data_IF_098881810790
#
_entry.id   IF_098881810790
#
_cell.length_a   1.000
_cell.length_b   1.000
_cell.length_c   1.000
_cell.angle_alpha   90.00
_cell.angle_beta   90.00
_cell.angle_gamma   90.00
#
_symmetry.space_group_name_H-M   'P 1'
#
loop_
_entity.id
_entity.type
_entity.pdbx_description
1 polymer ?
#
# COMPACT_ATOMS: atom_id res chain seq x y z
N UNK A 1 9.30 12.55 5.58
CA UNK A 1 9.46 10.86 5.94
C UNK A 1 10.33 10.17 5.12
N UNK A 2 10.89 9.06 6.19
CA UNK A 2 11.75 7.93 5.52
C UNK A 2 10.76 7.00 5.01
N UNK A 3 10.56 7.00 3.78
CA UNK A 3 9.48 6.12 3.22
C UNK A 3 10.85 5.45 2.41
N UNK A 4 10.96 4.44 2.58
CA UNK A 4 12.29 3.80 1.99
C UNK A 4 11.32 2.40 1.37
N UNK A 5 10.38 3.24 0.18
CA UNK A 5 9.74 1.65 -0.91
C UNK A 5 10.58 1.76 -2.11
N UNK A 6 11.54 2.72 -2.35
CA UNK A 6 12.41 2.51 -3.39
C UNK A 6 11.60 2.46 -5.07
N UNK A 7 11.97 2.44 -5.85
CA UNK A 7 11.42 2.03 -7.17
C UNK A 7 10.45 1.21 -7.47
N UNK A 8 10.23 0.25 -6.50
CA UNK A 8 9.49 -0.80 -6.61
C UNK A 8 8.03 -0.56 -6.78
N UNK A 9 6.78 -1.59 -7.59
CA UNK A 9 5.86 -1.83 -7.70
C UNK A 9 4.92 -1.94 -6.78
N UNK A 10 3.88 -1.63 -6.59
CA UNK A 10 2.89 -2.22 -5.68
C UNK A 10 1.71 -2.80 -5.97
N UNK A 11 1.31 -3.38 -5.61
CA UNK A 11 -0.06 -3.59 -6.01
C UNK A 11 -1.19 -3.48 -4.79
N UNK A 12 -2.08 -2.32 -5.30
CA UNK A 12 -2.93 -2.04 -3.86
C UNK A 12 -3.94 -2.35 -4.62
N UNK A 13 -5.46 -2.37 -3.54
CA UNK A 13 -6.74 -2.43 -3.40
C UNK A 13 -7.11 -1.82 -2.21
N UNK A 14 -8.22 -0.98 -2.85
CA UNK A 14 -9.10 -0.26 -1.67
C UNK A 14 -9.76 -1.10 -0.56
N UNK A 15 -9.80 -0.81 0.77
CA UNK A 15 -10.54 -1.54 1.47
C UNK A 15 -12.19 -2.22 1.05
N UNK A 16 -12.71 -0.69 0.34
CA UNK A 16 -14.41 -1.16 -0.08
C UNK A 16 -14.20 -2.19 -1.03
N UNK A 17 -13.77 -1.41 -2.29
CA UNK A 17 -13.56 -2.88 -2.89
C UNK A 17 -13.21 -4.09 -2.71
N UNK A 18 -12.38 -4.10 -1.97
CA UNK A 18 -12.17 -5.83 -1.52
C UNK A 18 -13.06 -6.41 -1.22
N UNK A 19 -14.23 -5.42 -0.10
CA UNK A 19 -15.38 -5.76 0.18
C UNK A 19 -16.55 -6.61 -1.00
N UNK A 20 -16.71 -5.70 -1.78
CA UNK A 20 -17.43 -5.97 -3.26
C UNK A 20 -17.00 -7.21 -3.93
N UNK A 21 -15.54 -7.16 -4.23
CA UNK A 21 -15.16 -8.42 -4.91
C UNK A 21 -15.39 -9.77 -3.82
N UNK A 22 -14.91 -9.67 -2.39
CA UNK A 22 -15.73 -10.95 -1.50
C UNK A 22 -17.21 -10.93 -1.57
N UNK A 23 -18.02 -10.02 -1.68
CA UNK A 23 -19.35 -10.01 -1.32
C UNK A 23 -19.92 -10.84 -2.66
N UNK A 24 -19.07 -10.33 -4.23
CA UNK A 24 -19.25 -11.12 -5.46
C UNK A 24 -18.60 -12.15 -5.21
N UNK A 25 -17.87 -12.90 -4.84
CA UNK A 25 -17.05 -14.17 -4.61
C UNK A 25 -17.84 -15.14 -3.97
N UNK A 26 -19.02 -15.03 -3.23
CA UNK A 26 -19.71 -15.81 -2.47
C UNK A 26 -20.72 -16.39 -3.54
N UNK A 27 -21.09 -15.98 -4.74
CA UNK A 27 -21.86 -16.24 -5.62
C UNK A 27 -21.15 -16.86 -6.97
N UNK A 28 -19.70 -17.22 -6.60
CA UNK A 28 -19.16 -18.23 -7.08
C UNK A 28 -19.36 -20.10 -7.42
N UNK A 29 -19.03 -20.48 -7.85
CA UNK A 29 -19.55 -22.16 -7.62
C UNK A 29 -18.14 -22.53 -7.34
N UNK A 30 -17.29 -22.07 -7.36
CA UNK A 30 -16.20 -22.89 -7.35
C UNK A 30 -15.01 -21.67 -6.43
N UNK A 31 -14.52 -21.76 -5.49
CA UNK A 31 -13.55 -20.56 -4.53
C UNK A 31 -11.91 -21.19 -5.32
N UNK A 32 -11.39 -20.01 -6.16
CA UNK A 32 -9.93 -20.81 -5.65
C UNK A 32 -8.78 -20.91 -4.68
N UNK A 33 -8.01 -21.64 -4.47
CA UNK A 33 -7.63 -21.56 -3.76
C UNK A 33 -6.89 -20.08 -2.90
N UNK A 34 -6.10 -19.79 -4.05
CA UNK A 34 -5.53 -18.24 -4.17
C UNK A 34 -6.46 -17.34 -4.96
N UNK A 35 -6.78 -16.05 -4.41
CA UNK A 35 -7.52 -15.03 -5.43
C UNK A 35 -6.85 -13.61 -5.43
N UNK A 36 -5.82 -13.30 -6.15
CA UNK A 36 -5.50 -11.82 -6.25
C UNK A 36 -5.90 -10.35 -7.14
N UNK A 37 -6.53 -9.88 -6.47
CA UNK A 37 -7.66 -8.39 -6.57
C UNK A 37 -6.63 -7.52 -6.58
N UNK A 38 -6.58 -6.69 -7.89
CA UNK A 38 -5.46 -5.61 -7.53
C UNK A 38 -6.47 -4.41 -8.22
N UNK A 39 -6.62 -3.41 -7.68
CA UNK A 39 -6.99 -1.75 -8.07
C UNK A 39 -5.88 -1.36 -9.02
N UNK A 40 -5.04 -1.37 -8.57
CA UNK A 40 -3.69 -0.40 -9.16
C UNK A 40 -2.28 -0.74 -8.87
N UNK A 41 -1.37 -0.44 -9.97
CA UNK A 41 0.11 -0.99 -10.01
C UNK A 41 1.02 0.30 -9.82
N UNK A 42 1.43 0.58 -8.39
CA UNK A 42 1.50 2.18 -8.34
C UNK A 42 3.39 1.86 -7.96
N UNK A 43 4.38 2.95 -8.25
CA UNK A 43 5.66 2.45 -8.03
C UNK A 43 5.25 3.87 -6.55
N UNK A 44 5.99 3.15 -5.14
CA UNK A 44 5.82 3.46 -3.71
C UNK A 44 6.14 5.55 -4.18
N UNK A 45 7.52 5.50 -4.56
CA UNK A 45 7.67 6.80 -4.74
C UNK A 45 6.67 7.90 -5.38
N UNK A 46 5.85 7.65 -6.22
CA UNK A 46 5.03 8.25 -7.16
C UNK A 46 3.64 8.56 -6.05
N UNK A 47 3.38 7.54 -5.20
CA UNK A 47 2.47 8.16 -4.11
C UNK A 47 2.85 9.41 -3.73
N UNK A 48 4.40 10.26 -3.22
CA UNK A 48 4.58 11.15 -3.06
C UNK A 48 4.36 11.98 -3.47
N UNK A 49 4.43 11.93 -5.17
CA UNK A 49 4.22 12.92 -6.48
C UNK A 49 2.78 13.12 -6.38
N UNK A 50 1.94 12.07 -6.12
CA UNK A 50 0.58 12.31 -6.31
C UNK A 50 0.12 12.95 -4.80
N UNK A 51 0.20 12.82 -3.78
CA UNK A 51 0.11 13.43 -2.34
C UNK A 51 0.40 14.97 -2.49
N UNK A 52 1.99 15.28 -2.88
CA UNK A 52 2.42 16.45 -3.48
C UNK A 52 1.58 17.50 -4.19
N UNK A 53 1.02 16.72 -5.11
CA UNK A 53 -0.05 17.64 -6.13
C UNK A 53 -1.75 17.53 -6.10
N UNK A 54 -1.94 16.83 -5.10
CA UNK A 54 -3.38 16.97 -4.73
C UNK A 54 -3.53 17.79 -3.46
N UNK A 55 -2.29 18.36 -2.66
CA UNK A 55 -1.88 19.09 -1.59
C UNK A 55 -1.64 19.74 -1.75
N UNK A 56 -2.14 20.84 -2.83
CA UNK A 56 -1.88 21.90 -3.59
C UNK A 56 -0.69 22.13 -4.10
N UNK A 57 -0.29 21.54 -4.44
CA UNK A 57 1.43 21.20 -4.90
C UNK A 57 2.75 21.06 -4.15
N UNK A 58 2.51 21.50 -2.53
CA UNK A 58 3.58 21.51 -2.11
C UNK A 58 4.44 20.75 -2.06
N UNK A 59 5.96 20.77 -1.62
CA UNK A 59 6.69 20.20 -1.77
C UNK A 59 6.82 19.71 -0.72
N UNK A 60 6.85 18.19 -0.56
CA UNK A 60 7.41 17.72 0.90
C UNK A 60 8.67 17.74 1.64
N UNK A 61 9.06 17.28 2.86
CA UNK A 61 10.28 17.53 3.03
C UNK A 61 10.55 15.66 2.58
N UNK A 62 10.26 15.67 1.89
CA UNK A 62 11.34 13.93 1.49
C UNK A 62 12.96 13.58 1.82
N UNK A 63 12.66 12.72 3.17
CA UNK A 63 14.61 11.91 3.12
C UNK A 63 14.60 10.36 2.90
N UNK A 64 15.03 10.18 1.85
CA UNK A 64 15.21 8.24 1.55
C UNK A 64 16.20 7.79 2.39
N UNK A 65 15.52 6.37 2.54
CA UNK A 65 16.39 5.76 3.59
C UNK A 65 17.40 4.98 2.53
N UNK A 66 18.51 4.18 3.07
CA UNK A 66 19.64 3.62 2.51
C UNK A 66 18.83 2.16 2.86
N UNK A 67 19.60 0.90 2.11
CA UNK A 67 19.37 -0.41 2.42
C UNK A 67 20.00 -0.98 3.26
N UNK A 68 21.21 0.06 4.03
CA UNK A 68 22.07 -0.30 4.99
C UNK A 68 21.61 0.29 5.69
N UNK A 69 21.04 1.02 5.82
CA UNK A 69 19.60 1.45 7.07
C UNK A 69 19.11 0.63 7.50
N UNK A 70 17.81 0.27 6.70
CA UNK A 70 16.81 -0.43 6.84
C UNK A 70 17.31 -1.92 7.72
N UNK A 71 18.48 -2.37 6.88
CA UNK A 71 18.97 -3.64 7.82
C UNK A 71 19.17 -3.17 8.93
N UNK A 72 19.86 -2.53 9.12
CA UNK A 72 20.31 -1.75 10.92
C UNK A 72 19.26 -1.47 11.45
N UNK A 73 17.61 -1.02 11.20
CA UNK A 73 16.71 -0.85 11.92
C UNK A 73 16.36 0.60 11.79
N UNK A 74 17.13 1.49 11.12
CA UNK A 74 17.16 2.77 10.75
C UNK A 74 15.73 3.22 10.24
N UNK A 75 15.11 3.43 11.05
CA UNK A 75 13.72 3.69 10.36
C UNK A 75 12.71 4.71 11.33
N UNK A 76 12.36 5.62 10.51
CA UNK A 76 11.27 7.07 11.01
C UNK A 76 10.03 6.38 11.69
N UNK A 77 10.25 6.40 13.05
CA UNK A 77 8.64 6.30 14.09
C UNK A 77 8.16 7.23 14.14
N UNK A 78 7.02 7.46 13.81
CA UNK A 78 6.02 8.76 14.30
C UNK A 78 5.31 8.85 15.36
N UNK A 79 5.44 9.79 16.48
CA UNK A 79 4.08 9.74 16.92
C UNK A 79 2.85 8.85 16.77
N UNK A 80 2.34 7.98 17.47
CA UNK A 80 1.00 7.38 17.01
C UNK A 80 0.11 8.32 18.18
N UNK A 81 -0.96 9.02 17.70
CA UNK A 81 -2.18 9.24 18.13
C UNK A 81 -2.52 8.84 19.15
N UNK A 82 -3.01 9.70 20.26
CA UNK A 82 -3.72 9.10 21.25
C UNK A 82 -4.83 7.79 20.89
N UNK A 83 -5.04 6.89 21.53
CA UNK A 83 -5.92 6.12 21.66
C UNK A 83 -5.99 5.44 20.38
N UNK A 84 -4.50 4.98 19.52
CA UNK A 84 -4.67 3.95 18.21
C UNK A 84 -4.84 2.89 18.91
N UNK A 85 -5.13 1.94 17.89
CA UNK A 85 -5.84 0.54 18.06
C UNK A 85 -4.66 -0.57 18.72
N UNK A 86 -3.47 -0.07 18.20
CA UNK A 86 -2.21 -0.78 18.75
C UNK A 86 -1.44 -0.50 19.29
N UNK A 87 -1.37 -1.55 20.78
CA UNK A 87 -0.80 -0.99 21.80
C UNK A 87 0.50 -1.59 21.48
N UNK A 88 1.51 -1.53 20.78
CA UNK A 88 2.57 -1.51 20.29
C UNK A 88 3.69 -0.38 20.66
N UNK A 89 4.96 -1.42 21.62
CA UNK A 89 6.01 -0.65 21.87
C UNK A 89 6.48 -0.24 20.72
N UNK A 90 7.56 0.81 20.74
CA UNK A 90 8.04 1.30 19.88
C UNK A 90 9.34 0.13 19.08
N UNK A 91 9.80 -0.50 19.94
CA UNK A 91 10.51 -1.64 18.94
C UNK A 91 9.92 -2.30 18.41
N UNK A 92 8.15 -2.99 18.54
CA UNK A 92 7.41 -3.40 18.10
C UNK A 92 7.04 -3.09 16.64
N UNK A 93 6.96 -1.33 16.59
CA UNK A 93 6.74 -0.58 15.07
C UNK A 93 7.66 -0.63 14.64
N UNK A 94 9.62 -0.38 15.29
CA UNK A 94 10.71 -0.50 14.27
C UNK A 94 10.49 -1.86 13.56
N UNK A 95 10.25 -3.35 14.18
CA UNK A 95 10.71 -4.23 13.45
C UNK A 95 9.13 -4.30 12.28
N UNK A 96 7.94 -3.81 12.45
CA UNK A 96 7.18 -4.29 11.67
C UNK A 96 7.24 -2.56 10.39
N UNK A 97 7.99 -1.77 10.33
CA UNK A 97 8.28 -0.90 9.77
C UNK A 97 9.43 -1.64 8.74
N UNK A 98 10.46 -1.58 9.52
CA UNK A 98 11.71 -2.68 8.85
C UNK A 98 10.91 -4.13 7.94
N UNK A 99 10.39 -4.78 8.69
CA UNK A 99 9.97 -5.78 7.39
C UNK A 99 9.42 -5.11 6.34
N UNK A 100 8.06 -4.22 6.69
CA UNK A 100 7.77 -3.12 5.65
C UNK A 100 8.38 -2.98 4.54
N UNK A 101 9.27 -2.07 4.86
CA UNK A 101 10.17 -1.54 4.31
C UNK A 101 11.27 -2.77 2.97
N UNK A 102 11.23 -3.17 3.41
CA UNK A 102 11.93 -4.62 3.00
C UNK A 102 10.97 -5.84 2.43
N UNK A 103 9.93 -5.97 2.15
CA UNK A 103 8.72 -6.32 1.55
C UNK A 103 8.53 -5.53 0.35
N UNK A 104 8.56 -4.14 0.65
CA UNK A 104 8.58 -3.17 -0.52
C UNK A 104 10.11 -3.41 -1.84
N UNK A 105 10.95 -2.95 -1.06
CA UNK A 105 12.86 -3.40 -1.73
C UNK A 105 12.91 -4.59 -2.66
N UNK A 106 12.00 -5.80 -1.64
CA UNK A 106 12.26 -7.59 -2.86
C UNK A 106 10.84 -7.29 -3.60
N UNK A 107 10.03 -6.31 -3.51
CA UNK A 107 8.95 -6.20 -4.15
C UNK A 107 8.32 -7.22 -4.09
N UNK A 108 7.81 -7.85 -2.89
CA UNK A 108 7.11 -8.86 -2.24
C UNK A 108 5.41 -8.51 -2.93
N UNK A 109 5.46 -6.95 -2.94
CA UNK A 109 3.85 -6.99 -3.10
C UNK A 109 3.86 -6.40 -4.88
N UNK A 110 4.41 -6.68 -5.56
CA UNK A 110 4.53 -6.47 -6.92
C UNK A 110 3.71 -8.08 -7.21
N UNK A 111 2.51 -8.37 -7.08
CA UNK A 111 1.76 -9.55 -7.33
C UNK A 111 1.77 -9.73 -8.78
N UNK A 112 2.32 -9.23 -9.74
CA UNK A 112 2.54 -9.26 -11.43
C UNK A 112 2.48 -10.74 -11.76
N UNK A 113 2.59 -11.67 -10.93
CA UNK A 113 3.04 -13.32 -11.42
C UNK A 113 1.64 -13.82 -10.86
N UNK A 114 0.54 -13.36 -10.59
CA UNK A 114 -0.51 -13.96 -10.18
C UNK A 114 -1.68 -13.60 -11.09
N UNK A 115 -2.45 -14.17 -11.91
CA UNK A 115 -3.48 -13.57 -12.90
C UNK A 115 -4.15 -12.71 -11.79
N UNK A 116 -4.83 -11.72 -12.28
CA UNK A 116 -5.50 -10.90 -11.05
C UNK A 116 -7.17 -11.20 -11.59
N UNK A 117 -8.07 -11.73 -10.34
CA UNK A 117 -9.19 -12.48 -10.55
C UNK A 117 -10.61 -11.37 -11.30
N UNK A 118 -9.41 -10.51 -11.15
CA UNK A 118 -10.55 -8.99 -11.60
C UNK A 118 -11.49 -9.12 -12.73
N UNK A 119 -10.96 -9.63 -13.50
CA UNK A 119 -11.73 -10.54 -15.02
C UNK A 119 -13.03 -10.99 -14.61
N UNK A 120 -13.06 -12.01 -13.30
CA UNK A 120 -14.05 -12.59 -13.46
C UNK A 120 -15.57 -11.90 -12.81
N UNK A 121 -14.88 -10.52 -12.29
CA UNK A 121 -16.23 -9.60 -11.64
C UNK A 121 -16.10 -8.05 -12.58
N UNK A 122 -16.44 -8.17 -13.65
CA UNK A 122 -16.30 -6.97 -14.53
C UNK A 122 -17.33 -5.76 -14.01
N UNK A 123 -18.08 -6.24 -13.62
CA UNK A 123 -19.25 -4.73 -12.51
C UNK A 123 -18.44 -3.98 -11.97
N UNK A 124 -17.48 -4.80 -11.10
CA UNK A 124 -16.33 -4.01 -10.06
C UNK A 124 -15.43 -3.19 -10.74
N UNK A 125 -15.84 -1.57 -10.51
CA UNK A 125 -14.45 -1.34 -11.10
C UNK A 125 -13.64 -0.38 -9.87
N UNK A 126 -12.79 -0.83 -9.32
CA UNK A 126 -11.79 -0.57 -8.31
C UNK A 126 -11.45 1.09 -8.44
N UNK A 127 -11.39 1.53 -7.38
CA UNK A 127 -10.52 2.87 -7.10
C UNK A 127 -9.18 2.84 -7.19
N UNK A 128 -9.04 3.76 -7.98
CA UNK A 128 -7.07 3.76 -8.50
C UNK A 128 -6.60 4.99 -7.39
N UNK A 129 -5.35 4.48 -7.14
CA UNK A 129 -4.19 5.15 -5.99
C UNK A 129 -4.65 6.84 -6.10
N UNK A 130 -4.10 7.40 -7.28
CA UNK A 130 -4.75 8.64 -7.25
C UNK A 130 -5.92 9.16 -7.32
N UNK A 131 -6.99 8.54 -7.66
CA UNK A 131 -8.18 8.83 -7.44
C UNK A 131 -8.80 8.94 -5.89
N UNK A 132 -8.24 7.79 -5.27
CA UNK A 132 -8.49 8.02 -3.98
C UNK A 132 -8.08 9.34 -3.17
N UNK A 133 -6.63 9.88 -3.46
CA UNK A 133 -5.94 10.87 -2.83
C UNK A 133 -6.44 11.85 -3.40
N UNK A 134 -7.31 11.92 -4.50
CA UNK A 134 -8.28 13.48 -5.05
C UNK A 134 -9.36 13.34 -4.29
N UNK A 135 -10.03 11.92 -3.42
CA UNK A 135 -11.46 12.23 -3.01
C UNK A 135 -11.17 12.66 -1.34
N UNK A 136 -10.06 12.12 -1.13
CA UNK A 136 -9.66 12.17 0.54
C UNK A 136 -9.32 13.43 0.76
N UNK A 137 -8.86 14.52 -0.30
CA UNK A 137 -8.56 15.42 -0.06
C UNK A 137 -8.27 16.85 -0.83
N UNK A 138 -9.54 16.80 -1.88
CA UNK A 138 -10.75 17.40 -2.06
C UNK A 138 -11.32 18.30 -1.27
#
# INVERSE_FOLDING_TARGET
AVLDGGQNRLSIIHLSDLAKYLASSLDLDDWPEISVLVSDRIIFNQMIDMAEIVCGETKFGVKHGTLGGLQNGHVTIFKQPERTYLDVTDDEMRHLLVGFGMCIIKAVFDLKTYEAANSEFPSIRPIKGKELLERAWA
#
